data_IF_506176596547
#
_entry.id   IF_506176596547
#
_cell.length_a   1.000
_cell.length_b   1.000
_cell.length_c   1.000
_cell.angle_alpha   90.00
_cell.angle_beta   90.00
_cell.angle_gamma   90.00
#
_symmetry.space_group_name_H-M   'P 1'
#
loop_
_entity.id
_entity.type
_entity.pdbx_description
1 polymer ?
#
# COMPACT_ATOMS: atom_id res chain seq x y z
N UNK A 1 2.51 -17.47 9.38
CA UNK A 1 2.93 -16.65 8.74
C UNK A 1 1.96 -16.75 7.88
N UNK A 2 1.33 -15.77 6.81
CA UNK A 2 0.56 -15.52 5.85
C UNK A 2 0.73 -14.40 4.65
N UNK A 3 0.18 -14.51 3.62
CA UNK A 3 0.64 -13.51 2.28
C UNK A 3 -0.10 -12.10 3.12
N UNK A 4 0.65 -10.89 2.74
CA UNK A 4 0.22 -10.03 3.18
C UNK A 4 -1.10 -9.63 2.46
N UNK A 5 -1.57 -9.87 1.11
CA UNK A 5 -2.47 -9.82 0.53
C UNK A 5 -3.76 -10.77 1.53
N UNK A 6 -3.47 -12.28 1.49
CA UNK A 6 -4.16 -12.83 2.10
C UNK A 6 -4.50 -12.62 3.55
N UNK A 7 -4.02 -11.63 4.38
CA UNK A 7 -4.59 -11.34 5.56
C UNK A 7 -6.28 -10.99 5.53
N UNK A 8 -7.01 -11.57 6.78
CA UNK A 8 -7.87 -11.37 6.56
C UNK A 8 -8.29 -9.91 6.86
N UNK A 9 -7.51 -8.96 7.45
CA UNK A 9 -7.68 -7.42 7.41
C UNK A 9 -7.48 -6.38 6.43
N UNK A 10 -6.83 -7.30 5.47
CA UNK A 10 -6.31 -6.14 4.56
C UNK A 10 -7.65 -6.44 3.43
N UNK A 11 -8.43 -7.28 3.53
CA UNK A 11 -9.76 -7.54 2.30
C UNK A 11 -10.34 -6.41 2.56
N UNK A 12 -10.57 -6.04 0.83
CA UNK A 12 -11.04 -5.07 0.24
C UNK A 12 -10.30 -3.59 0.49
N UNK A 13 -8.75 -3.79 1.41
CA UNK A 13 -7.60 -2.47 1.48
C UNK A 13 -6.52 -3.18 0.67
N UNK A 14 -6.51 -4.39 0.03
CA UNK A 14 -5.34 -4.65 -0.44
C UNK A 14 -6.01 -5.29 -1.83
N UNK A 15 -5.34 -4.63 -3.56
CA UNK A 15 -4.20 -3.65 -3.75
C UNK A 15 -4.89 -2.01 -2.82
N UNK A 16 -4.39 -1.00 -2.11
CA UNK A 16 -4.54 0.06 -2.22
C UNK A 16 -5.07 0.71 -3.59
N UNK A 17 -5.71 1.76 -3.42
CA UNK A 17 -6.36 2.48 -4.70
C UNK A 17 -5.49 3.80 -4.78
N UNK A 18 -5.20 4.04 -5.83
CA UNK A 18 -4.22 5.07 -6.43
C UNK A 18 -4.66 6.26 -7.05
N UNK A 19 -4.18 7.32 -6.85
CA UNK A 19 -4.36 8.30 -7.40
C UNK A 19 -3.52 8.67 -8.21
N UNK A 20 -3.51 9.26 -9.69
CA UNK A 20 -3.12 9.52 -10.49
C UNK A 20 -3.08 10.24 -11.68
N UNK A 21 -2.84 10.98 -12.46
CA UNK A 21 -2.36 12.47 -13.70
C UNK A 21 -3.95 11.40 -14.49
N UNK A 22 -5.11 12.33 -14.98
CA UNK A 22 -5.75 11.66 -15.67
C UNK A 22 -5.37 10.88 -17.10
N UNK A 23 -4.64 11.35 -17.61
CA UNK A 23 -3.91 10.63 -19.09
C UNK A 23 -3.27 8.99 -18.39
N UNK A 24 -3.61 8.75 -17.21
CA UNK A 24 -2.65 7.28 -16.85
C UNK A 24 -3.79 5.99 -17.21
N UNK A 25 -4.86 6.84 -17.03
CA UNK A 25 -6.48 5.56 -16.78
C UNK A 25 -6.72 5.19 -18.44
N UNK A 26 -6.10 5.73 -19.18
CA UNK A 26 -5.82 5.49 -20.87
C UNK A 26 -5.27 3.99 -21.00
N UNK A 27 -3.99 4.15 -20.14
CA UNK A 27 -3.11 2.69 -20.73
C UNK A 27 -3.54 1.41 -19.95
N UNK A 28 -2.90 0.53 -20.07
CA UNK A 28 -3.20 -0.51 -20.22
C UNK A 28 -2.51 -0.95 -18.45
N UNK A 29 -2.82 -1.05 -17.43
CA UNK A 29 -2.67 -1.88 -15.95
C UNK A 29 -3.03 -3.46 -15.98
N UNK A 30 -1.88 -4.10 -15.22
CA UNK A 30 -1.46 -5.41 -15.31
C UNK A 30 -2.87 -5.99 -14.37
N UNK A 31 -3.90 -4.96 -13.71
CA UNK A 31 -4.77 -5.54 -12.73
C UNK A 31 -4.61 -4.50 -11.58
N UNK A 32 -4.82 -4.76 -10.22
CA UNK A 32 -4.51 -3.93 -9.38
C UNK A 32 -3.38 -3.84 -8.68
N UNK A 33 -2.17 -4.70 -8.46
CA UNK A 33 -0.99 -5.09 -8.26
C UNK A 33 -0.21 -4.35 -9.43
N UNK A 34 0.23 -3.43 -9.60
CA UNK A 34 1.20 -2.81 -10.21
C UNK A 34 2.01 -1.28 -9.83
N UNK A 35 3.02 -1.63 -10.58
CA UNK A 35 3.93 -0.69 -10.21
C UNK A 35 5.02 -0.72 -8.97
N UNK A 36 6.06 -0.48 -8.74
CA UNK A 36 7.19 -0.47 -7.68
C UNK A 36 6.63 0.05 -6.47
N UNK A 37 7.43 -0.53 -5.42
CA UNK A 37 6.64 0.49 -4.38
C UNK A 37 8.13 1.30 -3.79
N UNK A 38 8.04 2.54 -4.27
CA UNK A 38 9.10 3.58 -3.76
C UNK A 38 9.20 4.32 -2.72
N UNK A 39 7.76 4.53 -1.64
CA UNK A 39 8.01 4.55 -0.34
C UNK A 39 6.92 4.06 0.19
N UNK A 40 7.12 4.25 1.75
CA UNK A 40 5.93 3.79 2.58
C UNK A 40 6.02 4.91 3.87
N UNK A 41 4.71 5.72 3.86
CA UNK A 41 4.96 6.83 5.46
C UNK A 41 3.90 6.30 6.06
N UNK A 42 4.41 6.36 7.35
CA UNK A 42 2.99 5.99 8.52
C UNK A 42 3.01 7.88 8.92
N UNK A 43 1.26 8.19 8.98
CA UNK A 43 0.79 9.51 9.17
C UNK A 43 0.12 9.30 10.24
N UNK A 44 0.23 10.39 11.16
CA UNK A 44 -0.62 10.64 12.58
C UNK A 44 -0.92 11.65 12.12
N UNK A 45 -2.52 12.14 11.57
CA UNK A 45 -3.39 13.39 11.82
C UNK A 45 -3.07 14.04 13.06
N UNK A 46 -2.95 15.48 12.39
CA UNK A 46 -3.30 16.14 13.66
C UNK A 46 -5.02 16.64 14.33
N UNK A 47 -5.39 15.87 13.32
CA UNK A 47 -6.71 16.81 13.53
C UNK A 47 -7.97 15.47 14.14
N UNK A 48 -8.47 15.98 15.68
CA UNK A 48 -9.10 15.43 16.38
C UNK A 48 -10.24 14.46 15.57
N UNK A 49 -10.36 13.02 16.06
CA UNK A 49 -10.99 12.06 15.35
C UNK A 49 -10.29 11.19 14.10
N UNK A 50 -9.68 11.79 13.43
CA UNK A 50 -9.03 11.09 12.00
C UNK A 50 -7.92 9.64 12.94
N UNK A 51 -7.95 8.76 11.71
CA UNK A 51 -7.08 7.71 12.61
C UNK A 51 -5.79 7.65 11.74
N UNK A 52 -4.79 7.26 12.21
CA UNK A 52 -3.88 7.29 11.67
C UNK A 52 -3.43 6.22 10.12
N UNK A 53 -2.65 6.65 9.17
CA UNK A 53 -3.11 6.12 7.67
C UNK A 53 -1.62 5.68 7.04
N UNK A 54 -1.58 5.06 6.10
CA UNK A 54 -0.53 4.85 5.67
C UNK A 54 -0.14 5.65 3.90
N UNK A 55 0.68 6.43 3.80
CA UNK A 55 0.52 6.87 2.68
C UNK A 55 1.88 5.51 1.68
N UNK A 56 1.38 5.54 0.51
CA UNK A 56 2.10 4.29 -0.35
C UNK A 56 1.82 5.41 -1.34
N UNK A 57 3.46 5.04 -1.99
CA UNK A 57 3.92 5.41 -2.93
C UNK A 57 4.61 4.97 -4.09
N UNK A 58 3.83 4.14 -5.29
CA UNK A 58 4.11 3.50 -6.29
C UNK A 58 4.74 3.99 -7.90
N UNK A 59 6.01 3.85 -8.05
CA UNK A 59 6.41 4.43 -9.65
C UNK A 59 6.23 2.90 -10.17
N UNK A 60 5.24 3.92 -11.90
CA UNK A 60 5.07 2.94 -13.20
C UNK A 60 5.05 4.16 -13.95
N UNK A 61 5.74 3.73 -15.46
CA UNK A 61 5.91 4.46 -16.06
C UNK A 61 6.19 5.81 -16.36
N UNK A 62 7.45 6.05 -15.53
CA UNK A 62 7.58 7.52 -15.52
C UNK A 62 6.86 8.35 -14.30
N UNK A 63 5.68 7.61 -13.78
CA UNK A 63 4.52 8.50 -13.35
C UNK A 63 4.50 8.09 -11.58
N UNK A 64 4.54 8.78 -10.74
CA UNK A 64 4.66 8.42 -9.31
C UNK A 64 3.15 8.27 -8.90
N UNK A 65 2.32 7.71 -7.71
CA UNK A 65 1.46 7.47 -7.88
C UNK A 65 1.30 7.03 -6.38
N UNK A 66 -0.17 7.46 -6.09
CA UNK A 66 -0.43 7.96 -4.12
C UNK A 66 -1.07 7.15 -4.26
N UNK A 67 -0.94 5.98 -3.05
CA UNK A 67 -2.31 5.22 -2.41
C UNK A 67 -2.10 5.35 -0.91
N UNK A 68 -3.45 5.47 -0.23
CA UNK A 68 -3.97 5.74 1.09
C UNK A 68 -4.65 4.55 1.44
N UNK A 69 -3.73 3.83 2.70
CA UNK A 69 -4.27 2.56 3.57
C UNK A 69 -4.82 3.03 4.99
N UNK A 70 -6.19 3.28 5.46
CA UNK A 70 -6.50 3.60 6.92
C UNK A 70 -7.13 1.91 7.42
N UNK A 71 -7.13 1.85 8.69
CA UNK A 71 -7.82 0.71 9.43
C UNK A 71 -7.72 0.94 10.74
N UNK A 72 -8.90 0.41 11.67
CA UNK A 72 -9.27 1.06 12.80
C UNK A 72 -8.06 0.32 13.49
N UNK A 73 -8.03 -1.08 13.42
CA UNK A 73 -6.62 -1.64 14.27
C UNK A 73 -5.47 -1.26 14.14
N UNK A 74 -5.03 0.16 14.47
CA UNK A 74 -3.82 0.86 14.12
C UNK A 74 -2.57 0.12 14.50
N UNK A 75 -2.46 -0.82 15.63
CA UNK A 75 -1.35 -1.97 16.04
C UNK A 75 -1.52 -2.81 14.90
N UNK A 76 -1.89 -3.52 13.86
CA UNK A 76 -2.27 -4.15 12.99
C UNK A 76 -1.18 -3.40 11.62
N UNK A 77 -2.06 -2.18 11.40
CA UNK A 77 -2.03 -0.91 10.28
C UNK A 77 -0.14 -0.75 10.83
N UNK A 78 0.28 -0.53 11.59
CA UNK A 78 1.58 -0.54 12.09
C UNK A 78 2.36 -1.36 11.69
N UNK A 79 2.20 -3.01 11.83
CA UNK A 79 2.99 -3.88 11.35
C UNK A 79 2.96 -4.09 9.84
N UNK A 80 2.09 -3.43 8.94
CA UNK A 80 1.48 -3.58 7.27
C UNK A 80 2.89 -2.63 7.06
N UNK A 81 2.88 -1.74 7.61
CA UNK A 81 3.70 -0.52 7.41
C UNK A 81 5.07 -0.97 7.44
N UNK A 82 5.96 -1.91 8.85
CA UNK A 82 7.00 -2.04 8.77
C UNK A 82 7.31 -3.28 8.01
N UNK A 83 6.31 -4.21 7.70
CA UNK A 83 6.37 -5.19 6.79
C UNK A 83 6.89 -5.05 5.35
N UNK A 84 5.61 -3.76 4.17
CA UNK A 84 6.37 -2.77 3.12
C UNK A 84 7.21 -1.92 3.48
N UNK A 85 7.78 -1.12 4.47
CA UNK A 85 8.89 -0.64 4.75
C UNK A 85 10.68 -1.68 4.85
N UNK A 86 10.40 -2.62 5.66
CA UNK A 86 11.60 -3.57 5.45
C UNK A 86 11.78 -4.02 4.34
N UNK A 87 10.76 -5.20 3.48
CA UNK A 87 10.67 -5.87 2.90
C UNK A 87 10.54 -5.52 1.11
N UNK A 88 9.43 -4.17 1.21
CA UNK A 88 8.79 -4.02 -0.04
C UNK A 88 9.01 -2.96 -1.02
N UNK A 89 10.31 -1.94 -0.84
CA UNK A 89 10.67 -0.98 -1.29
C UNK A 89 11.75 -1.58 -2.38
N UNK A 90 11.46 -1.27 -3.83
CA UNK A 90 11.91 -1.73 -4.81
C UNK A 90 11.31 -3.03 -5.21
N UNK A 91 10.17 -3.27 -4.93
CA UNK A 91 9.69 -4.88 -5.10
C UNK A 91 8.17 -4.43 -5.72
N UNK A 92 7.80 -5.06 -6.97
CA UNK A 92 6.12 -5.23 -7.36
C UNK A 92 5.74 -5.00 -6.12
N UNK A 93 4.43 -4.47 -6.72
CA UNK A 93 3.46 -4.43 -5.55
C UNK A 93 2.87 -5.81 -5.59
N UNK A 94 2.83 -7.19 -6.62
CA UNK A 94 2.44 -8.01 -6.62
C UNK A 94 3.46 -9.11 -5.42
N UNK A 95 4.63 -8.56 -5.33
CA UNK A 95 5.63 -8.96 -4.43
C UNK A 95 5.47 -8.65 -2.91
N UNK A 96 5.11 -7.40 -3.19
CA UNK A 96 4.75 -6.93 -2.09
C UNK A 96 3.83 -7.57 -1.10
N UNK A 97 2.95 -7.99 -1.83
CA UNK A 97 1.56 -8.72 -1.71
C UNK A 97 1.82 -9.79 -1.14
N UNK A 98 2.80 -10.83 -1.75
CA UNK A 98 3.34 -11.88 -1.72
C UNK A 98 4.04 -11.98 -0.31
N UNK A 99 4.69 -11.26 0.60
CA UNK A 99 5.27 -10.91 1.48
C UNK A 99 4.61 -11.69 2.69
N UNK A 100 5.22 -12.94 2.90
CA UNK A 100 5.08 -13.47 4.65
C UNK A 100 5.26 -12.72 5.81
N UNK A 101 3.94 -12.26 6.29
CA UNK A 101 4.15 -11.94 7.49
C UNK A 101 3.21 -12.33 8.53
N UNK A 102 4.21 -11.87 10.45
CA UNK A 102 3.48 -12.73 10.90
C UNK A 102 2.93 -11.83 11.84
N UNK A 103 1.39 -11.36 11.78
CA UNK A 103 0.98 -10.80 12.85
C UNK A 103 0.62 -10.66 14.46
#
# INVERSE_FOLDING_TARGET
MVKLRDHEKLKGLWPPVFEGPHSFWDKHHPGGEWGELQQVKWVVPDRKGELPYLKIIVHWDEVDFRGVMTHDDTPFLKKVYEAMKSRGIRKTLEEVGDLQVDF
#
